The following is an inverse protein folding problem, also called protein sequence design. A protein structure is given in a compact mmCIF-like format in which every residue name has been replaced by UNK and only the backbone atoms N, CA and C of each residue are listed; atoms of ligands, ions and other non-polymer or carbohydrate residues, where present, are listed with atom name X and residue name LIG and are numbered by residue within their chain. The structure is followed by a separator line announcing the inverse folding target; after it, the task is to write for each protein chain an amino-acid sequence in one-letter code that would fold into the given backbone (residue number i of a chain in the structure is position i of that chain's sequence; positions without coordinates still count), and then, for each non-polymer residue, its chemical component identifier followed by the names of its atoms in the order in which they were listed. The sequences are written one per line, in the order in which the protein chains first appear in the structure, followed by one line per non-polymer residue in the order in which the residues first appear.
data_IF_829851132813
#
_entry.id   IF_829851132813
#
_cell.length_a   1.000
_cell.length_b   1.000
_cell.length_c   1.000
_cell.angle_alpha   90.00
_cell.angle_beta   90.00
_cell.angle_gamma   90.00
#
_symmetry.space_group_name_H-M   'P 1'
#
loop_
_entity.id
_entity.type
_entity.pdbx_description
1 polymer ?
#
# COMPACT_ATOMS: atom_id res chain seq x y z
N UNK A 1 21.09 -1.79 0.33
CA UNK A 1 20.16 -2.29 1.24
C UNK A 1 19.36 -1.20 2.21
N UNK A 2 19.98 0.10 2.29
CA UNK A 2 18.97 1.37 2.57
C UNK A 2 18.18 1.59 1.78
N UNK A 3 18.77 1.92 0.72
CA UNK A 3 17.84 2.85 -0.29
C UNK A 3 16.95 1.61 -1.22
N UNK A 4 16.96 0.34 -1.13
CA UNK A 4 15.97 -0.64 -1.36
C UNK A 4 15.41 -0.66 -1.22
N UNK A 5 15.20 -0.37 0.45
CA UNK A 5 14.12 -0.73 1.46
C UNK A 5 13.00 0.70 1.14
N UNK A 6 13.81 1.68 1.06
CA UNK A 6 13.24 3.09 1.00
C UNK A 6 12.29 3.37 -0.51
N UNK A 7 13.60 2.96 -1.55
CA UNK A 7 12.61 2.54 -3.07
C UNK A 7 11.53 1.80 -2.89
N UNK A 8 11.67 0.96 -2.49
CA UNK A 8 10.43 0.07 -2.08
C UNK A 8 9.18 0.32 -1.41
N UNK A 9 9.16 0.96 0.28
CA UNK A 9 8.20 1.59 0.79
C UNK A 9 8.05 2.91 -0.37
N UNK A 10 8.49 3.54 -0.64
CA UNK A 10 7.84 4.90 -1.76
C UNK A 10 6.95 4.46 -2.84
N UNK A 11 7.68 3.23 -3.35
CA UNK A 11 6.48 2.22 -3.96
C UNK A 11 5.44 2.01 -3.94
N UNK A 12 5.00 1.18 -2.78
CA UNK A 12 4.33 1.11 -2.21
C UNK A 12 3.33 2.03 -2.15
N UNK A 13 3.59 2.70 -1.11
CA UNK A 13 2.83 4.43 -1.13
C UNK A 13 2.55 4.76 -2.26
N UNK A 14 3.19 4.86 -3.54
CA UNK A 14 3.10 5.44 -4.67
C UNK A 14 1.96 4.59 -5.72
N UNK A 15 2.23 3.44 -5.23
CA UNK A 15 0.85 2.62 -5.97
C UNK A 15 -0.25 2.59 -5.36
N UNK A 16 -0.13 2.78 -3.99
CA UNK A 16 -1.16 2.87 -3.57
C UNK A 16 -2.51 4.21 -3.64
N UNK A 17 -1.85 5.28 -4.17
CA UNK A 17 -1.72 6.35 -4.22
C UNK A 17 -2.47 6.42 -5.79
N UNK A 18 -1.83 5.76 -6.82
CA UNK A 18 -2.15 5.45 -7.90
C UNK A 18 -3.41 4.55 -8.37
N UNK A 19 -3.38 3.87 -7.21
CA UNK A 19 -4.63 2.96 -6.95
C UNK A 19 -6.07 3.64 -7.13
N UNK A 20 -6.01 4.81 -5.49
CA UNK A 20 -7.07 5.51 -5.14
C UNK A 20 -7.53 6.40 -6.63
N UNK A 21 -6.54 7.00 -7.20
CA UNK A 21 -6.52 8.15 -8.30
C UNK A 21 -7.32 7.49 -9.33
N UNK A 22 -7.10 6.38 -9.86
CA UNK A 22 -7.64 4.90 -10.90
C UNK A 22 -8.61 4.60 -10.86
N UNK A 23 -9.31 4.86 -9.42
CA UNK A 23 -10.60 3.97 -9.04
C UNK A 23 -11.87 4.35 -9.64
N UNK A 24 -12.55 3.34 -9.91
CA UNK A 24 -13.79 3.60 -10.65
C UNK A 24 -14.99 2.59 -9.95
N UNK A 25 -16.37 2.52 -10.32
CA UNK A 25 -17.21 1.79 -9.88
C UNK A 25 -16.57 0.23 -10.12
N UNK A 26 -16.01 0.32 -11.27
CA UNK A 26 -15.45 -1.23 -11.32
C UNK A 26 -14.87 -1.97 -10.97
N UNK A 27 -13.73 -1.12 -9.66
CA UNK A 27 -12.69 -1.58 -8.94
C UNK A 27 -12.80 -1.36 -7.83
N UNK A 28 -13.86 -0.75 -7.12
CA UNK A 28 -14.30 -0.16 -5.73
C UNK A 28 -14.14 -1.50 -4.92
N UNK A 29 -14.68 -2.54 -5.20
CA UNK A 29 -14.17 -3.40 -3.99
C UNK A 29 -12.85 -4.09 -3.62
N UNK A 30 -11.83 -3.59 -5.04
CA UNK A 30 -10.66 -4.31 -4.65
C UNK A 30 -9.66 -3.37 -3.97
N UNK A 31 -10.68 -2.03 -4.09
CA UNK A 31 -9.73 -0.61 -3.17
C UNK A 31 -9.66 -0.80 -1.78
N UNK A 32 -10.48 -1.85 -0.52
CA UNK A 32 -9.96 -1.60 0.79
C UNK A 32 -9.10 -2.97 0.61
N UNK A 33 -9.01 -4.66 -0.12
CA UNK A 33 -8.08 -5.19 0.40
C UNK A 33 -6.78 -4.66 -0.53
N UNK A 34 -6.45 -4.16 -1.09
CA UNK A 34 -5.60 -2.80 -1.86
C UNK A 34 -4.77 -2.24 -1.07
N UNK A 35 -5.43 -1.42 -0.48
CA UNK A 35 -5.31 -0.42 0.93
C UNK A 35 -4.42 -1.41 1.72
N UNK A 36 -5.32 -2.53 2.83
CA UNK A 36 -4.83 -3.39 3.58
C UNK A 36 -3.63 -3.90 2.83
N UNK A 37 -3.08 -4.35 1.98
CA UNK A 37 -1.76 -5.15 1.41
C UNK A 37 -1.08 -4.62 1.70
N UNK A 38 -0.93 -3.26 0.35
CA UNK A 38 0.21 -1.74 1.18
C UNK A 38 0.72 -1.99 2.18
N UNK A 39 -0.56 -1.30 3.32
CA UNK A 39 -0.03 -0.82 4.57
C UNK A 39 0.63 -2.00 4.75
N UNK A 40 0.32 -3.23 5.12
CA UNK A 40 0.87 -4.24 5.39
C UNK A 40 2.49 -4.39 4.72
N UNK A 41 2.81 -4.25 3.48
CA UNK A 41 3.85 -4.40 2.98
C UNK A 41 4.97 -3.69 3.88
N UNK A 42 4.27 -1.90 3.58
CA UNK A 42 4.55 -0.79 4.47
C UNK A 42 5.42 -1.20 6.60
N UNK A 43 4.68 -1.99 6.65
CA UNK A 43 4.98 -1.90 8.05
C UNK A 43 5.44 -2.99 8.44
N UNK A 44 6.08 -3.77 7.65
CA UNK A 44 7.04 -4.88 7.60
C UNK A 44 8.42 -4.48 7.60
N UNK A 45 8.74 -2.95 7.09
CA UNK A 45 9.89 -2.47 7.31
C UNK A 45 10.52 -1.07 8.24
N UNK A 46 9.15 -0.91 9.40
CA UNK A 46 9.34 0.11 9.97
C UNK A 46 8.98 -0.33 11.40
N UNK A 47 9.66 0.21 12.06
CA UNK A 47 9.12 0.23 13.77
C UNK A 47 7.89 0.90 13.70
N UNK A 48 7.12 0.31 14.33
CA UNK A 48 5.85 0.45 14.74
C UNK A 48 5.52 1.85 16.25
N UNK A 49 5.19 2.91 15.62
CA UNK A 49 4.93 4.07 16.79
C UNK A 49 3.03 4.54 16.97
N UNK A 50 3.02 5.12 17.58
CA UNK A 50 1.40 5.28 17.82
C UNK A 50 1.03 6.08 16.46
N UNK A 51 2.15 6.97 16.13
CA UNK A 51 1.99 8.19 14.52
C UNK A 51 1.69 7.21 13.67
N UNK A 52 2.49 6.20 13.42
CA UNK A 52 2.18 5.56 12.04
C UNK A 52 0.88 4.50 11.98
N UNK A 53 0.37 4.13 13.29
CA UNK A 53 -1.05 3.22 13.57
C UNK A 53 -1.93 4.09 13.27
N UNK A 54 -1.59 5.32 13.92
CA UNK A 54 -3.36 6.17 13.37
C UNK A 54 -3.06 7.06 12.23
N UNK A 55 -1.91 6.97 10.91
CA UNK A 55 -1.90 7.26 9.88
C UNK A 55 -2.40 6.05 9.20
N UNK A 56 -1.61 4.77 9.26
CA UNK A 56 -2.58 3.73 9.04
C UNK A 56 -4.00 3.76 9.30
N UNK A 57 -4.62 3.85 10.06
CA UNK A 57 -5.91 3.26 10.43
C UNK A 57 -6.45 4.29 9.55
N UNK A 58 -6.01 5.69 9.77
CA UNK A 58 -6.49 6.92 8.78
C UNK A 58 -6.73 6.67 7.33
N UNK A 59 -5.12 6.48 6.50
CA UNK A 59 -5.26 6.17 5.46
C UNK A 59 -6.24 4.40 4.82
N UNK A 60 -6.31 3.74 5.44
CA UNK A 60 -7.45 2.59 5.39
C UNK A 60 -8.51 3.02 5.61
N UNK A 61 -9.20 3.56 6.74
CA UNK A 61 -10.35 4.00 6.79
C UNK A 61 -10.66 5.30 5.81
N UNK A 62 -10.20 5.90 5.22
CA UNK A 62 -10.77 6.87 4.07
C UNK A 62 -10.58 5.90 2.77
N UNK A 63 -9.69 5.28 2.71
CA UNK A 63 -9.84 4.40 1.37
C UNK A 63 -11.38 3.70 1.12
N UNK A 64 -11.76 3.28 2.68
CA UNK A 64 -12.55 2.12 2.90
C UNK A 64 -14.03 3.23 2.36
N UNK A 65 -14.00 4.51 2.98
CA UNK A 65 -15.12 5.43 2.81
C UNK A 65 -15.20 5.78 1.28
N UNK A 66 -14.19 6.30 0.67
CA UNK A 66 -14.35 6.09 -0.89
C UNK A 66 -14.74 5.21 -1.42
N UNK A 67 -14.08 4.03 -1.36
CA UNK A 67 -14.91 2.66 -2.35
C UNK A 67 -16.33 2.30 -1.62
N UNK A 68 -17.13 2.78 -0.64
CA UNK A 68 -18.02 2.86 -0.37
C UNK A 68 -19.08 3.68 -0.93
N UNK A 69 -18.41 5.11 -1.26
CA UNK A 69 -18.87 6.23 -2.03
C UNK A 69 -19.23 5.79 -3.48
N UNK A 70 -18.05 4.89 -4.02
CA UNK A 70 -17.87 4.39 -5.66
C UNK A 70 -19.26 2.71 -5.56
N UNK A 71 -19.13 2.51 -4.69
CA UNK A 71 -20.61 0.96 -4.67
C UNK A 71 -21.48 1.61 -4.30
N UNK A 72 -21.49 2.66 -3.51
CA UNK A 72 -23.27 2.92 -3.63
C UNK A 72 -23.44 4.20 -4.67
N UNK A 73 -22.58 4.39 -6.05
CA UNK A 73 -22.79 5.26 -6.79
C UNK A 73 -23.55 6.91 -5.68
N UNK A 74 -23.04 7.00 -5.30
CA UNK A 74 -22.58 8.46 -4.38
C UNK A 74 -22.73 9.61 -5.49
N UNK A 75 -23.44 10.90 -5.08
CA UNK A 75 -22.89 12.08 -6.28
C UNK A 75 -21.72 12.00 -6.62
N UNK A 76 -21.24 13.12 -7.58
CA UNK A 76 -20.11 12.84 -8.22
C UNK A 76 -19.24 13.81 -7.38
N UNK A 77 -19.94 15.03 -7.12
CA UNK A 77 -19.27 15.70 -5.99
C UNK A 77 -18.84 14.73 -4.80
N UNK A 78 -19.75 13.74 -3.89
CA UNK A 78 -19.17 12.97 -2.80
C UNK A 78 -18.32 12.33 -3.10
N UNK A 79 -18.32 11.29 -4.43
CA UNK A 79 -17.15 10.64 -4.44
C UNK A 79 -15.97 11.36 -4.69
N UNK A 80 -15.69 12.33 -5.30
CA UNK A 80 -14.75 12.98 -5.62
C UNK A 80 -13.80 14.43 -4.21
N UNK A 81 -14.58 14.27 -2.88
CA UNK A 81 -14.58 14.67 -2.02
C UNK A 81 -14.13 13.83 -1.37
N UNK A 82 -14.65 12.38 -1.23
CA UNK A 82 -14.18 11.27 -0.61
C UNK A 82 -12.50 10.80 -0.84
N UNK A 83 -12.44 11.01 -2.82
CA UNK A 83 -10.97 10.54 -3.18
C UNK A 83 -10.23 11.86 -2.48
N UNK A 84 -10.35 12.97 -2.39
CA UNK A 84 -9.35 13.84 -2.15
C UNK A 84 -8.61 13.46 -0.87
N UNK A 85 -9.99 13.02 0.51
CA UNK A 85 -9.68 12.98 1.50
C UNK A 85 -8.58 11.78 2.03
N UNK A 86 -9.30 10.57 0.78
CA UNK A 86 -8.41 8.92 1.02
C UNK A 86 -6.85 9.32 0.41
N UNK A 87 -6.71 10.57 -0.53
CA UNK A 87 -5.15 11.12 -0.47
C UNK A 87 -4.30 11.68 0.25
N UNK A 88 -4.90 12.46 0.65
CA UNK A 88 -4.54 13.47 1.81
C UNK A 88 -4.29 12.43 2.94
N UNK A 89 -5.02 11.33 3.00
CA UNK A 89 -4.97 10.90 3.92
C UNK A 89 -3.09 9.75 4.02
N UNK A 90 -3.44 9.63 2.61
CA UNK A 90 -2.03 8.49 2.07
C UNK A 90 -1.04 9.57 1.66
N UNK A 91 -1.20 10.75 1.70
CA UNK A 91 0.22 11.88 1.91
C UNK A 91 0.77 11.92 3.25
N UNK A 92 -0.40 11.88 4.08
CA UNK A 92 0.08 12.04 5.66
C UNK A 92 0.87 10.63 6.09
N UNK A 93 0.68 9.22 5.43
CA UNK A 93 1.08 8.39 5.81
C UNK A 93 2.20 8.02 5.33
N UNK A 94 2.60 8.70 3.66
CA UNK A 94 3.86 8.82 3.20
C UNK A 94 4.84 9.62 4.22
N UNK A 95 5.05 10.88 4.62
CA UNK A 95 5.31 11.67 5.81
C UNK A 95 5.88 10.82 6.63
N UNK A 96 4.70 10.00 7.44
CA UNK A 96 5.07 9.17 8.64
C UNK A 96 6.02 8.14 8.58
N UNK A 97 5.90 7.49 7.21
CA UNK A 97 6.92 6.27 7.00
C UNK A 97 7.98 6.97 6.83
N UNK A 98 8.14 7.93 5.84
CA UNK A 98 9.81 8.61 5.91
C UNK A 98 10.45 9.09 7.33
N UNK A 99 9.83 9.61 8.21
CA UNK A 99 10.12 9.70 9.22
C UNK A 99 10.18 8.56 10.38
N UNK A 100 9.63 7.56 9.98
CA UNK A 100 10.00 6.55 10.87
C UNK A 100 11.36 5.47 10.98
N UNK A 101 11.26 5.18 12.21
CA UNK A 101 12.84 4.04 11.95
C UNK A 101 12.51 2.53 11.59
N UNK A 102 13.68 2.65 10.49
CA UNK A 102 13.77 1.15 10.03
C UNK A 102 13.87 0.01 10.60
N UNK A 103 13.63 -1.26 10.85
CA UNK A 103 13.08 -2.34 11.28
C UNK A 103 14.97 -3.48 10.48
N UNK A 104 16.35 -2.86 11.10
CA UNK A 104 17.49 -3.05 10.90
C UNK A 104 17.18 -4.91 10.60
N UNK A 105 17.33 -5.22 9.98
CA UNK A 105 17.54 -6.88 9.79
C UNK A 105 18.64 -7.11 8.76
N UNK A 106 19.26 -8.43 8.77
CA UNK A 106 20.28 -9.23 8.46
C UNK A 106 19.41 -9.93 7.89
N UNK A 107 17.75 -10.42 8.29
CA UNK A 107 17.05 -11.23 7.31
C UNK A 107 16.13 -11.09 6.11
N UNK A 108 17.08 -9.78 5.89
CA UNK A 108 16.51 -9.01 4.45
C UNK A 108 16.59 -9.50 2.99
N UNK A 109 17.69 -10.54 3.01
CA UNK A 109 18.15 -11.01 1.37
C UNK A 109 17.15 -12.00 0.80
N UNK A 110 16.51 -12.55 1.99
CA UNK A 110 15.53 -14.21 1.45
C UNK A 110 13.80 -13.84 1.07
N UNK A 111 13.28 -12.12 0.59
CA UNK A 111 12.00 -11.98 0.72
C UNK A 111 12.31 -11.08 -0.88
N UNK A 112 13.46 -10.64 -1.14
CA UNK A 112 13.70 -9.54 -2.27
C UNK A 112 14.05 -10.86 -3.33
N UNK A 113 14.51 -11.90 -3.61
CA UNK A 113 15.19 -13.22 -3.70
C UNK A 113 13.78 -14.11 -4.26
N UNK A 114 12.80 -14.22 -3.12
CA UNK A 114 11.86 -15.27 -4.12
C UNK A 114 10.72 -14.34 -5.07
N UNK A 115 11.07 -13.41 -5.59
CA UNK A 115 10.79 -13.03 -7.04
C UNK A 115 11.36 -13.62 -8.23
N UNK A 116 12.71 -14.30 -8.09
CA UNK A 116 13.73 -14.88 -8.72
C UNK A 116 13.74 -15.86 -9.07
N UNK A 117 12.94 -16.85 -9.28
CA UNK A 117 13.00 -18.42 -9.12
C UNK A 117 12.72 -19.13 -10.33
N UNK A 118 13.53 -19.54 -11.56
CA UNK A 118 13.71 -19.80 -12.53
C UNK A 118 12.83 -21.07 -13.10
N UNK A 119 11.81 -21.64 -13.85
CA UNK A 119 10.70 -22.08 -14.22
C UNK A 119 11.74 -23.80 -13.73
N UNK A 120 11.11 -24.88 -13.48
CA UNK A 120 11.75 -26.19 -12.96
C UNK A 120 11.96 -26.95 -14.61
N UNK A 121 13.01 -26.87 -15.01
CA UNK A 121 13.65 -27.64 -16.45
C UNK A 121 12.61 -29.12 -15.90
N UNK A 122 11.72 -29.14 -16.77
CA UNK A 122 11.30 -30.60 -17.09
C UNK A 122 12.57 -32.09 -17.33
N UNK A 123 12.20 -33.03 -16.93
CA UNK A 123 13.13 -34.11 -16.66
C UNK A 123 13.13 -34.67 -18.47
N UNK A 124 14.96 -34.81 -18.71
CA UNK A 124 15.35 -35.36 -19.74
C UNK A 124 14.65 -37.08 -19.27
N UNK A 125 13.73 -37.58 -20.19
CA UNK A 125 14.16 -39.45 -20.25
C UNK A 125 14.84 -40.03 -21.03
N UNK A 126 15.43 -40.85 -20.30
CA UNK A 126 16.08 -41.51 -19.89
C UNK A 126 15.99 -42.86 -21.35
#
# INVERSE_FOLDING_TARGET
MADEVQNYLTSEIETLRSTVLRAGVLNAKALGPSAETHVENVLRFVVISPELEDATYLAVMRVALFARALYAQAQIAEIEQARREALAAIDTLAIVVDGSERIETGAMARHLDAGSMPEPMAPVAN
#
